data_IF_306515378901
#
_entry.id   IF_306515378901
#
_cell.length_a   1.000
_cell.length_b   1.000
_cell.length_c   1.000
_cell.angle_alpha   90.00
_cell.angle_beta   90.00
_cell.angle_gamma   90.00
#
_symmetry.space_group_name_H-M   'P 1'
#
loop_
_entity.id
_entity.type
_entity.pdbx_description
1 polymer ?
#
# COMPACT_ATOMS: atom_id res chain seq x y z
N UNK A 1 -9.41 -2.21 10.98
CA UNK A 1 -7.94 -1.34 10.50
C UNK A 1 -8.14 0.01 9.27
N UNK A 2 -8.22 0.59 10.00
CA UNK A 2 -8.36 2.06 8.67
C UNK A 2 -7.25 3.27 8.50
N UNK A 3 -6.77 3.03 7.11
CA UNK A 3 -5.56 3.93 7.13
C UNK A 3 -5.68 5.30 6.92
N UNK A 4 -4.62 6.20 6.65
CA UNK A 4 -4.90 7.78 6.87
C UNK A 4 -5.66 8.07 5.83
N UNK A 5 -5.60 7.38 4.00
CA UNK A 5 -6.34 7.85 3.50
C UNK A 5 -7.66 7.41 3.34
N UNK A 6 -8.21 6.10 3.80
CA UNK A 6 -9.60 5.91 4.26
C UNK A 6 -10.50 7.69 5.03
N UNK A 7 -9.77 8.84 5.59
CA UNK A 7 -10.01 9.40 6.56
C UNK A 7 -10.26 10.39 5.80
N UNK A 8 -9.55 10.45 4.69
CA UNK A 8 -9.60 12.04 3.36
C UNK A 8 -10.51 11.20 2.52
N UNK A 9 -11.47 11.91 2.41
CA UNK A 9 -12.97 11.72 1.40
C UNK A 9 -12.77 12.98 0.38
N UNK A 10 -12.18 14.15 1.17
CA UNK A 10 -12.44 15.50 0.35
C UNK A 10 -11.18 16.19 -0.14
N UNK A 11 -10.33 15.88 -0.83
CA UNK A 11 -8.93 16.45 -0.78
C UNK A 11 -8.94 15.38 -2.21
N UNK A 12 -8.30 16.22 -3.02
CA UNK A 12 -8.42 15.31 -4.41
C UNK A 12 -6.42 14.78 -3.59
N UNK A 13 -6.51 13.62 -4.08
CA UNK A 13 -5.52 12.88 -3.88
C UNK A 13 -4.07 13.33 -4.93
N UNK A 14 -3.94 14.12 -5.71
CA UNK A 14 -3.00 15.00 -6.57
C UNK A 14 -1.93 16.17 -5.10
N UNK A 15 -2.78 16.93 -4.74
CA UNK A 15 -2.12 17.19 -3.21
C UNK A 15 -2.02 17.03 -2.21
N UNK A 16 -2.00 15.92 -1.96
CA UNK A 16 -1.39 15.17 -0.63
C UNK A 16 -0.11 14.87 -0.90
N UNK A 17 0.50 14.28 -1.91
CA UNK A 17 1.75 14.62 -2.58
C UNK A 17 2.37 12.64 -2.34
N UNK A 18 1.81 12.28 -1.97
CA UNK A 18 2.50 10.94 -0.91
C UNK A 18 2.08 9.59 -1.98
N UNK A 19 2.27 9.53 -2.71
CA UNK A 19 2.02 7.91 -3.79
C UNK A 19 1.92 7.09 -3.40
N UNK A 20 2.38 6.27 -1.80
CA UNK A 20 2.59 5.66 -0.79
C UNK A 20 1.97 5.35 0.30
N UNK A 21 0.83 7.06 0.33
CA UNK A 21 -0.07 6.49 1.90
C UNK A 21 -1.03 5.21 1.91
N UNK A 22 -1.10 5.05 1.13
CA UNK A 22 -1.87 3.50 1.69
C UNK A 22 -0.72 2.35 1.33
N UNK A 23 0.25 2.04 1.09
CA UNK A 23 1.31 1.08 1.10
C UNK A 23 2.04 0.90 2.07
N UNK A 24 2.54 1.84 2.69
CA UNK A 24 3.41 2.14 3.80
C UNK A 24 3.24 1.57 4.99
N UNK A 25 1.78 1.68 5.51
CA UNK A 25 1.35 0.89 6.57
C UNK A 25 1.31 -0.49 6.59
N UNK A 26 1.09 -0.89 5.36
CA UNK A 26 0.87 -2.83 4.93
C UNK A 26 2.09 -3.21 4.73
N UNK A 27 3.25 -2.41 3.94
CA UNK A 27 4.55 -2.75 4.18
C UNK A 27 5.23 -3.25 5.40
N UNK A 28 4.92 -2.05 5.97
CA UNK A 28 5.54 -2.07 7.90
C UNK A 28 4.94 -3.10 8.53
N UNK A 29 3.60 -3.90 7.82
CA UNK A 29 3.11 -4.83 8.44
C UNK A 29 3.51 -6.57 8.37
N UNK A 30 3.83 -6.30 7.03
CA UNK A 30 4.54 -7.58 6.25
C UNK A 30 6.02 -7.81 6.56
N UNK A 31 6.42 -6.74 6.73
CA UNK A 31 8.16 -6.65 7.41
C UNK A 31 8.56 -6.97 8.76
N UNK A 32 7.30 -6.47 9.61
CA UNK A 32 7.04 -6.88 10.94
C UNK A 32 6.54 -8.45 11.14
N UNK A 33 6.69 -8.97 10.25
CA UNK A 33 5.83 -10.12 10.48
C UNK A 33 4.18 -9.76 11.34
N UNK A 34 3.43 -9.26 10.86
CA UNK A 34 2.22 -8.83 11.87
C UNK A 34 1.34 -9.52 10.89
N UNK A 35 1.76 -9.63 9.11
CA UNK A 35 0.47 -10.26 8.27
C UNK A 35 1.28 -11.07 7.18
N UNK A 36 0.85 -12.35 6.97
CA UNK A 36 2.17 -13.18 6.15
C UNK A 36 1.95 -12.79 4.52
N UNK A 37 1.03 -11.45 3.98
CA UNK A 37 0.36 -10.81 2.98
C UNK A 37 -0.37 -10.14 3.01
N UNK A 38 -0.08 -9.12 2.12
CA UNK A 38 -1.01 -8.51 1.54
C UNK A 38 -1.51 -7.87 0.08
N UNK A 39 -2.83 -7.76 0.57
CA UNK A 39 -3.85 -7.20 -0.63
C UNK A 39 -3.89 -6.38 -1.42
N UNK A 40 -3.28 -5.52 -2.41
CA UNK A 40 -3.64 -4.20 -3.39
C UNK A 40 -3.89 -4.21 -4.88
N UNK A 41 -4.73 -2.98 -5.01
CA UNK A 41 -5.25 -3.10 -6.32
C UNK A 41 -3.68 -2.53 -6.91
N UNK A 42 -3.37 -3.44 -7.82
CA UNK A 42 -2.31 -3.17 -8.94
C UNK A 42 -1.77 -2.22 -9.08
N UNK A 43 -2.43 -1.22 -9.80
CA UNK A 43 -2.76 -0.20 -10.14
C UNK A 43 -1.90 1.27 -9.31
N UNK A 44 -2.00 0.48 -7.99
CA UNK A 44 -1.52 1.16 -6.83
C UNK A 44 0.00 1.13 -6.28
N UNK A 45 0.63 -0.03 -6.88
CA UNK A 45 2.08 -0.35 -6.27
C UNK A 45 2.70 0.06 -6.47
N UNK A 46 3.92 0.69 -6.28
CA UNK A 46 4.88 1.20 -7.14
C UNK A 46 5.82 0.50 -8.13
N UNK A 47 6.07 0.83 -9.10
CA UNK A 47 6.85 0.08 -10.21
C UNK A 47 7.82 -0.69 -9.75
N UNK A 48 8.74 -0.22 -8.59
CA UNK A 48 9.51 -0.88 -7.73
C UNK A 48 9.53 -1.48 -6.75
N UNK A 49 9.40 -2.47 -6.09
CA UNK A 49 9.08 -2.85 -4.68
C UNK A 49 9.81 -2.68 -4.06
N UNK A 50 9.47 -2.42 -3.02
CA UNK A 50 10.63 -2.21 -1.27
C UNK A 50 11.29 -3.54 -1.84
N UNK A 51 13.04 -3.81 -0.89
CA UNK A 51 13.63 -4.50 -0.69
C UNK A 51 13.34 -6.19 0.08
N UNK A 52 12.92 -7.44 -0.12
CA UNK A 52 13.01 -8.12 0.60
C UNK A 52 11.21 -8.66 -0.12
N UNK A 53 10.51 -7.60 -0.68
CA UNK A 53 9.09 -7.92 -0.64
C UNK A 53 8.93 -8.37 -2.96
N UNK A 54 7.88 -9.21 -2.49
CA UNK A 54 7.60 -9.14 -4.14
C UNK A 54 6.28 -9.61 -4.48
N UNK A 55 5.62 -9.35 -5.47
CA UNK A 55 4.47 -10.00 -6.27
C UNK A 55 4.02 -11.26 -5.84
N UNK A 56 3.45 -11.65 -5.04
CA UNK A 56 2.71 -12.67 -4.92
C UNK A 56 1.92 -13.87 -5.99
N UNK A 57 0.83 -12.85 -6.11
CA UNK A 57 0.17 -13.42 -7.05
C UNK A 57 -1.04 -12.10 -7.70
N UNK A 58 -1.16 -12.20 -8.66
CA UNK A 58 -2.08 -11.43 -9.48
C UNK A 58 -3.22 -12.04 -9.69
N UNK A 59 -4.35 -11.44 -9.26
CA UNK A 59 -5.74 -11.89 -9.89
C UNK A 59 -6.36 -12.04 -11.29
N UNK A 60 -7.14 -12.47 -11.60
CA UNK A 60 -7.88 -12.68 -13.17
C UNK A 60 -8.63 -11.13 -13.09
#
# INVERSE_FOLDING_TARGET
MNTKGDKILDISLPKIGEKALFTQELEIALERGHVDFVVHSLKDLPTTLPPGMALGAIMK
#
